data_IF_039761872490
#
_entry.id   IF_039761872490
#
_cell.length_a   1.000
_cell.length_b   1.000
_cell.length_c   1.000
_cell.angle_alpha   90.00
_cell.angle_beta   90.00
_cell.angle_gamma   90.00
#
_symmetry.space_group_name_H-M   'P 1'
#
loop_
_entity.id
_entity.type
_entity.pdbx_description
1 polymer ?
#
# COMPACT_ATOMS: atom_id res chain seq x y z
N UNK A 1 -20.73 -14.34 13.63
CA UNK A 1 -20.33 -12.73 12.88
C UNK A 1 -20.92 -11.54 13.71
N UNK A 2 -20.52 -10.78 14.73
CA UNK A 2 -21.23 -9.68 14.79
C UNK A 2 -21.73 -8.49 13.60
N UNK A 3 -22.85 -8.69 13.27
CA UNK A 3 -23.57 -7.81 12.46
C UNK A 3 -23.19 -6.23 12.54
N UNK A 4 -23.15 -5.54 13.98
CA UNK A 4 -22.84 -4.38 13.85
C UNK A 4 -21.62 -3.70 13.88
N UNK A 5 -19.87 -4.87 13.34
CA UNK A 5 -18.99 -4.63 13.36
C UNK A 5 -19.07 -4.41 11.45
N UNK A 6 -19.50 -4.66 10.75
CA UNK A 6 -19.57 -4.72 9.46
C UNK A 6 -20.86 -3.74 8.74
N UNK A 7 -21.58 -2.43 9.76
CA UNK A 7 -22.35 -2.24 9.51
C UNK A 7 -21.69 -0.93 8.40
N UNK A 8 -21.08 -0.51 8.61
CA UNK A 8 -20.10 0.15 7.31
C UNK A 8 -18.95 -0.32 6.52
N UNK A 9 -18.50 0.20 5.33
CA UNK A 9 -17.21 -0.54 5.00
C UNK A 9 -16.25 -0.29 5.66
N UNK A 10 -15.17 -1.77 5.90
CA UNK A 10 -14.05 -1.34 6.96
C UNK A 10 -13.56 -0.79 5.93
N UNK A 11 -12.15 -0.04 6.97
CA UNK A 11 -11.18 0.29 6.67
C UNK A 11 -10.12 -0.85 6.70
N UNK A 12 -9.57 -0.98 5.32
CA UNK A 12 -7.90 -1.48 5.51
C UNK A 12 -7.18 -0.70 5.78
N UNK A 13 -5.81 -1.49 6.57
CA UNK A 13 -4.81 -0.63 7.16
C UNK A 13 -3.42 -1.67 6.74
N UNK A 14 -2.39 -1.16 6.90
CA UNK A 14 -1.18 -2.09 6.29
C UNK A 14 -0.87 -1.26 7.95
N UNK A 15 -0.58 -3.02 8.84
CA UNK A 15 0.09 -3.17 9.75
C UNK A 15 1.75 -2.34 10.03
N UNK A 16 1.90 -2.68 8.96
CA UNK A 16 3.53 -2.96 8.73
C UNK A 16 3.94 -1.17 8.72
N UNK A 17 2.92 -0.68 8.08
CA UNK A 17 3.72 0.85 7.75
C UNK A 17 2.79 1.50 8.87
N UNK A 18 1.71 0.95 9.59
CA UNK A 18 1.23 1.89 11.05
C UNK A 18 2.30 1.80 12.15
N UNK A 19 2.78 0.88 11.77
CA UNK A 19 3.63 0.66 13.39
C UNK A 19 4.88 1.54 12.50
N UNK A 20 5.12 1.81 11.44
CA UNK A 20 6.25 2.53 11.12
C UNK A 20 6.26 4.16 11.31
N UNK A 21 4.89 5.05 10.41
CA UNK A 21 4.96 5.94 10.22
C UNK A 21 3.53 6.29 10.89
N UNK A 22 2.57 5.66 11.72
CA UNK A 22 1.73 5.49 12.64
C UNK A 22 0.38 5.39 12.00
N UNK A 23 -0.71 4.90 12.86
CA UNK A 23 -1.78 4.72 12.43
C UNK A 23 -2.42 5.33 11.52
N UNK A 24 -3.23 6.30 12.18
CA UNK A 24 -3.45 7.88 11.07
C UNK A 24 -3.14 8.05 10.20
N UNK A 25 -1.15 7.95 9.87
CA UNK A 25 -0.70 8.43 8.53
C UNK A 25 -1.00 7.03 7.84
N UNK A 26 -1.01 5.93 8.41
CA UNK A 26 -1.18 4.56 7.17
C UNK A 26 -2.30 4.79 6.62
N UNK A 27 -3.45 5.30 7.73
CA UNK A 27 -4.90 5.10 6.93
C UNK A 27 -5.09 6.28 5.47
N UNK A 28 -4.83 7.53 6.29
CA UNK A 28 -4.70 8.22 5.16
C UNK A 28 -3.88 8.31 3.99
N UNK A 29 -2.87 7.59 4.04
CA UNK A 29 -1.82 7.23 2.97
C UNK A 29 -2.44 5.86 2.22
N UNK A 30 -3.03 4.67 2.61
CA UNK A 30 -4.28 3.84 2.29
C UNK A 30 -5.18 4.40 1.10
N UNK A 31 -6.31 5.54 1.77
CA UNK A 31 -6.82 6.17 1.10
C UNK A 31 -7.12 6.86 0.43
N UNK A 32 -5.68 7.74 0.24
CA UNK A 32 -4.78 8.62 -1.03
C UNK A 32 -4.70 7.45 -2.10
N UNK A 33 -4.16 6.31 -1.88
CA UNK A 33 -3.72 5.19 -2.61
C UNK A 33 -5.06 4.44 -3.59
N UNK A 34 -6.26 4.58 -2.64
CA UNK A 34 -7.20 3.94 -3.37
C UNK A 34 -7.91 4.84 -4.46
N UNK A 35 -7.86 5.88 -4.32
CA UNK A 35 -8.55 6.96 -4.93
C UNK A 35 -7.19 7.15 -6.53
N UNK A 36 -6.11 7.12 -5.88
CA UNK A 36 -5.25 7.51 -6.93
C UNK A 36 -5.63 6.11 -8.23
N UNK A 37 -5.86 4.62 -7.66
CA UNK A 37 -6.07 3.79 -8.27
C UNK A 37 -7.45 3.92 -8.95
N UNK A 38 -8.53 4.51 -8.62
CA UNK A 38 -9.54 4.95 -9.23
C UNK A 38 -9.75 5.71 -10.33
N UNK A 39 -8.71 6.28 -10.38
CA UNK A 39 -8.51 7.76 -11.32
C UNK A 39 -7.46 6.73 -12.40
N UNK A 40 -6.45 5.99 -12.01
CA UNK A 40 -5.44 4.90 -12.75
C UNK A 40 -6.66 4.55 -13.23
N UNK A 41 -8.05 3.59 -13.04
CA UNK A 41 -8.55 2.46 -13.79
C UNK A 41 -9.24 3.53 -15.06
N UNK A 42 -9.77 4.71 -14.64
CA UNK A 42 -10.87 5.63 -15.58
C UNK A 42 -9.39 6.16 -16.64
N UNK A 43 -8.70 6.08 -16.22
CA UNK A 43 -7.44 7.33 -17.04
C UNK A 43 -7.44 8.75 -16.51
N UNK A 44 -7.86 8.92 -15.61
CA UNK A 44 -8.19 10.68 -15.54
C UNK A 44 -7.18 10.93 -14.11
N UNK A 45 -6.75 12.07 -14.48
CA UNK A 45 -6.21 12.93 -13.31
C UNK A 45 -4.40 12.21 -13.71
N UNK A 46 -4.02 12.31 -14.87
CA UNK A 46 -2.72 11.91 -14.88
C UNK A 46 -1.97 13.13 -15.62
N UNK A 47 -0.69 13.43 -14.87
CA UNK A 47 0.31 14.53 -14.88
C UNK A 47 1.85 13.90 -14.36
N UNK A 48 2.43 14.62 -15.28
CA UNK A 48 4.07 14.39 -14.47
C UNK A 48 4.65 13.06 -14.82
N UNK A 49 3.94 12.46 -15.28
CA UNK A 49 3.84 10.86 -15.28
C UNK A 49 3.62 9.78 -14.59
N UNK A 50 2.66 10.95 -13.39
CA UNK A 50 1.80 9.91 -12.23
C UNK A 50 0.60 10.25 -12.46
N UNK A 51 -0.25 9.19 -11.29
CA UNK A 51 -1.97 9.47 -11.43
C UNK A 51 -1.72 10.71 -10.01
N UNK A 52 -2.91 11.29 -10.10
CA UNK A 52 -3.19 12.25 -8.77
C UNK A 52 -4.85 12.19 -8.35
N UNK A 53 -4.55 12.67 -7.19
CA UNK A 53 -5.89 12.49 -6.47
C UNK A 53 -6.22 14.03 -5.78
N UNK A 54 -7.31 14.61 -5.72
CA UNK A 54 -7.27 16.02 -5.17
C UNK A 54 -8.68 16.24 -4.57
N UNK A 55 -8.04 16.89 -3.53
CA UNK A 55 -9.35 17.35 -2.04
C UNK A 55 -9.18 18.37 -1.76
N UNK A 56 -9.65 19.23 -0.83
CA UNK A 56 -9.49 20.23 0.06
C UNK A 56 -9.62 19.26 1.52
N UNK A 57 -8.88 19.56 2.54
CA UNK A 57 -8.85 18.83 4.10
C UNK A 57 -10.73 18.82 4.40
N UNK A 58 -11.32 19.72 4.40
CA UNK A 58 -12.72 19.19 5.04
C UNK A 58 -13.82 18.47 3.97
N UNK A 59 -13.02 18.48 2.92
CA UNK A 59 -13.22 17.46 1.86
C UNK A 59 -12.62 15.93 2.05
N UNK A 60 -11.63 15.96 2.38
CA UNK A 60 -11.20 14.21 3.26
C UNK A 60 -11.91 13.88 4.36
N UNK A 61 -12.23 15.08 5.19
CA UNK A 61 -12.49 15.12 6.18
C UNK A 61 -14.26 14.49 6.29
N UNK A 62 -14.63 14.75 5.57
CA UNK A 62 -16.13 14.71 5.24
C UNK A 62 -16.60 13.18 4.91
N UNK A 63 -15.60 13.11 3.82
CA UNK A 63 -15.97 12.09 2.91
C UNK A 63 -15.59 10.58 3.54
N UNK A 64 -14.41 10.82 3.93
CA UNK A 64 -13.06 9.69 4.31
C UNK A 64 -13.15 9.34 5.52
N UNK A 65 -12.94 10.63 6.62
CA UNK A 65 -12.25 10.63 7.64
C UNK A 65 -12.91 11.47 8.80
N UNK A 66 -15.02 11.09 9.10
CA UNK A 66 -15.37 11.33 9.86
C UNK A 66 -15.43 11.28 11.19
N UNK A 67 -14.68 10.13 11.63
CA UNK A 67 -14.21 9.21 12.80
C UNK A 67 -13.07 10.03 12.93
N UNK A 68 -12.06 10.72 12.67
CA UNK A 68 -11.38 11.80 12.81
C UNK A 68 -12.05 13.56 12.93
N UNK A 69 -10.90 13.87 13.92
CA UNK A 69 -11.62 15.67 13.95
C UNK A 69 -10.76 16.35 12.46
N UNK A 70 -11.38 17.42 12.08
CA UNK A 70 -10.31 17.88 11.01
C UNK A 70 -9.00 18.75 11.01
N UNK A 71 -8.93 18.90 12.03
CA UNK A 71 -7.10 19.46 12.57
C UNK A 71 -6.79 18.13 12.78
N UNK A 72 -6.98 16.88 13.12
CA UNK A 72 -6.22 15.84 13.09
C UNK A 72 -5.73 15.33 11.59
N UNK A 73 -7.20 15.21 11.24
CA UNK A 73 -6.62 14.85 9.53
C UNK A 73 -5.61 16.13 8.76
N UNK A 74 -5.66 17.32 8.93
CA UNK A 74 -4.83 18.78 8.16
C UNK A 74 -3.29 18.36 9.35
N UNK A 75 -3.04 17.73 9.88
CA UNK A 75 -1.68 17.34 10.97
C UNK A 75 -1.07 16.26 10.04
N UNK A 76 -1.99 15.39 9.81
CA UNK A 76 -1.58 13.91 9.07
C UNK A 76 -0.82 14.06 7.85
N UNK A 77 -1.76 15.01 6.42
CA UNK A 77 -1.58 15.58 5.54
C UNK A 77 -0.18 16.26 5.30
N UNK A 78 -0.18 17.00 6.58
CA UNK A 78 1.18 18.23 6.84
C UNK A 78 2.16 17.07 7.11
N UNK A 79 2.25 15.95 8.35
CA UNK A 79 3.10 15.56 8.92
C UNK A 79 3.68 14.29 7.55
N UNK A 80 2.67 13.64 6.40
CA UNK A 80 3.02 12.63 5.60
C UNK A 80 3.76 13.80 4.13
N UNK A 81 3.69 14.99 3.98
CA UNK A 81 4.06 16.05 3.36
C UNK A 81 5.46 16.06 3.66
N UNK A 82 6.04 16.44 4.88
CA UNK A 82 7.23 16.88 5.64
C UNK A 82 8.18 15.45 5.19
N UNK A 83 7.93 14.35 5.85
CA UNK A 83 8.24 13.13 5.61
C UNK A 83 8.44 12.48 4.60
N UNK A 84 7.59 12.97 2.97
CA UNK A 84 8.06 12.83 1.85
C UNK A 84 7.20 11.74 1.20
N UNK A 85 6.16 11.04 2.15
CA UNK A 85 5.09 10.25 1.76
C UNK A 85 4.30 10.23 0.46
N UNK A 86 3.98 11.92 0.45
CA UNK A 86 2.84 12.53 -0.57
C UNK A 86 3.77 13.35 -0.85
N UNK A 87 3.46 13.18 -2.44
CA UNK A 87 3.95 14.63 -3.46
C UNK A 87 2.56 15.27 -3.16
N UNK A 88 2.95 17.03 -3.34
CA UNK A 88 1.80 17.62 -3.93
C UNK A 88 2.30 18.47 -4.95
N UNK A 89 1.04 18.60 -5.59
CA UNK A 89 0.97 19.27 -6.72
C UNK A 89 -0.21 20.54 -6.72
N UNK A 90 -0.66 21.38 -8.31
CA UNK A 90 -1.13 21.94 -8.98
C UNK A 90 -1.55 21.78 -10.30
N UNK A 91 -2.31 21.58 -10.43
CA UNK A 91 -3.09 21.02 -11.75
C UNK A 91 -4.25 21.54 -12.12
N UNK A 92 -5.28 22.49 -10.63
CA UNK A 92 -6.44 23.51 -11.22
C UNK A 92 -6.46 24.24 -12.55
N UNK A 93 -7.18 23.92 -13.13
CA UNK A 93 -7.62 24.82 -14.37
C UNK A 93 -8.09 26.59 -14.05
N UNK A 94 -8.34 26.43 -13.08
CA UNK A 94 -8.34 28.27 -12.51
C UNK A 94 -7.31 28.32 -11.06
N UNK A 95 -6.59 29.22 -11.95
CA UNK A 95 -5.73 29.95 -10.66
C UNK A 95 -6.03 30.05 -9.67
N UNK A 96 -7.23 30.65 -8.85
CA UNK A 96 -7.92 30.68 -7.69
C UNK A 96 -8.24 29.86 -6.79
N UNK A 97 -8.42 28.37 -7.61
CA UNK A 97 -8.20 27.22 -6.74
C UNK A 97 -6.96 26.69 -6.45
N UNK A 98 -7.36 27.00 -5.06
CA UNK A 98 -6.08 26.30 -4.13
C UNK A 98 -6.14 24.58 -3.78
N UNK A 99 -7.03 24.20 -4.20
CA UNK A 99 -7.06 22.64 -3.33
C UNK A 99 -5.83 21.79 -4.35
N UNK A 100 -5.26 21.30 -3.16
CA UNK A 100 -3.90 20.63 -3.35
C UNK A 100 -4.42 18.94 -4.00
N UNK A 101 -3.21 18.70 -4.99
CA UNK A 101 -3.26 17.54 -5.57
C UNK A 101 -2.37 16.68 -4.86
N UNK A 102 -2.29 15.27 -4.77
CA UNK A 102 -1.78 14.70 -3.85
C UNK A 102 -1.19 13.06 -4.97
N UNK A 103 0.06 12.97 -4.62
CA UNK A 103 0.49 11.80 -5.38
C UNK A 103 1.32 10.97 -4.42
N UNK A 104 1.49 9.41 -4.67
CA UNK A 104 2.14 9.05 -3.08
C UNK A 104 3.90 8.92 -3.79
N UNK A 105 4.40 9.02 -3.61
CA UNK A 105 5.73 8.62 -3.10
C UNK A 105 6.31 7.46 -3.19
N UNK A 106 6.57 6.54 -4.43
CA UNK A 106 6.73 4.82 -4.27
C UNK A 106 8.22 4.64 -3.77
N UNK A 107 9.30 5.43 -4.20
CA UNK A 107 10.34 5.79 -3.38
C UNK A 107 10.51 5.70 -2.74
N UNK A 108 9.53 6.69 -1.58
CA UNK A 108 10.15 6.67 -0.20
C UNK A 108 9.20 5.26 0.43
N UNK A 109 8.80 4.97 -0.17
CA UNK A 109 7.76 3.60 0.79
C UNK A 109 8.76 2.80 0.33
N UNK A 110 9.46 2.23 -0.78
CA UNK A 110 10.17 1.30 -1.26
C UNK A 110 11.60 1.46 -0.37
N UNK A 111 12.23 2.86 0.13
CA UNK A 111 12.91 2.95 0.94
C UNK A 111 12.66 2.54 2.16
N UNK A 112 11.27 2.75 2.99
CA UNK A 112 11.01 2.15 4.49
C UNK A 112 10.65 0.62 4.32
N UNK A 113 10.21 0.26 3.11
CA UNK A 113 10.08 -1.31 3.46
C UNK A 113 11.74 -2.32 3.27
N UNK A 114 12.49 -1.09 2.52
CA UNK A 114 14.08 -2.28 2.40
C UNK A 114 14.36 -1.82 4.26
N UNK A 115 14.13 -1.11 4.87
CA UNK A 115 14.98 -0.72 6.06
C UNK A 115 13.96 -1.96 7.03
N UNK A 116 12.78 -1.81 6.82
CA UNK A 116 12.07 -3.15 7.91
C UNK A 116 12.58 -4.33 7.30
N UNK A 117 12.58 -4.33 6.34
CA UNK A 117 12.91 -6.12 5.80
C UNK A 117 14.36 -6.30 6.76
N UNK A 118 15.60 -5.21 6.35
CA UNK A 118 16.75 -5.11 6.85
C UNK A 118 16.75 -5.71 8.60
N UNK A 119 16.01 -4.65 9.50
CA UNK A 119 15.88 -4.81 10.61
C UNK A 119 15.07 -6.01 11.18
N UNK A 120 14.60 -6.97 10.60
CA UNK A 120 13.74 -8.27 10.80
C UNK A 120 15.03 -9.18 10.41
N UNK A 121 15.96 -8.92 9.09
CA UNK A 121 16.70 -9.68 9.17
C UNK A 121 17.72 -10.06 10.32
N UNK A 122 18.52 -8.61 10.95
CA UNK A 122 19.70 -8.29 11.81
C UNK A 122 18.66 -8.94 12.94
N UNK A 123 17.24 -8.83 13.57
CA UNK A 123 16.86 -9.59 14.57
C UNK A 123 16.98 -11.00 14.76
N UNK A 124 16.99 -11.77 13.55
CA UNK A 124 16.43 -13.08 13.34
C UNK A 124 18.09 -13.52 13.46
N UNK A 125 18.93 -13.05 12.73
CA UNK A 125 20.04 -13.53 12.71
C UNK A 125 20.21 -13.49 14.06
N UNK A 126 20.04 -12.19 15.09
CA UNK A 126 21.08 -12.18 16.78
C UNK A 126 19.68 -13.36 17.15
N UNK A 127 18.78 -13.36 17.06
CA UNK A 127 18.19 -14.76 17.85
C UNK A 127 18.46 -16.27 17.71
N UNK A 128 18.87 -16.35 16.68
CA UNK A 128 19.67 -17.44 15.61
C UNK A 128 21.00 -17.63 16.75
N UNK A 129 22.14 -16.58 16.92
CA UNK A 129 23.29 -16.49 17.67
C UNK A 129 23.02 -17.09 18.93
N UNK A 130 22.24 -16.25 19.85
CA UNK A 130 21.81 -16.32 21.27
C UNK A 130 20.93 -17.71 21.27
N UNK A 131 20.32 -18.52 20.54
CA UNK A 131 20.17 -20.37 20.65
C UNK A 131 21.20 -20.62 20.72
N UNK A 132 22.82 -20.62 20.35
CA UNK A 132 23.74 -21.38 20.09
C UNK A 132 23.64 -22.09 18.43
N UNK A 133 23.09 -21.63 17.43
CA UNK A 133 23.36 -22.26 15.97
C UNK A 133 24.23 -20.93 15.84
N UNK A 134 25.78 -21.36 15.89
CA UNK A 134 26.36 -20.81 15.08
C UNK A 134 26.84 -21.73 13.73
N UNK A 135 25.91 -20.32 12.47
CA UNK A 135 26.06 -20.68 11.51
C UNK A 135 27.49 -20.96 11.07
N UNK A 136 28.04 -22.31 10.77
CA UNK A 136 29.54 -22.55 10.38
C UNK A 136 29.26 -21.82 8.92
N UNK A 137 29.93 -20.88 8.66
CA UNK A 137 30.53 -20.52 7.25
C UNK A 137 30.95 -21.46 6.28
N UNK A 138 30.74 -22.95 5.49
CA UNK A 138 31.11 -23.98 4.94
C UNK A 138 30.86 -25.37 5.32
N UNK A 139 29.60 -25.53 4.24
CA UNK A 139 29.96 -26.91 3.87
C UNK A 139 28.84 -27.24 2.92
N UNK A 140 29.19 -26.36 1.82
CA UNK A 140 28.40 -26.61 0.17
C UNK A 140 29.11 -26.13 -0.75
N UNK A 141 30.82 -26.87 -1.03
CA UNK A 141 31.46 -26.32 -2.08
C UNK A 141 32.06 -27.80 -2.03
N UNK A 142 31.30 -28.79 -3.15
CA UNK A 142 31.90 -29.62 -4.08
C UNK A 142 30.46 -30.90 -4.19
N UNK A 143 30.20 -30.47 -6.17
CA UNK A 143 29.46 -32.20 -6.77
C UNK A 143 27.67 -31.96 -6.14
N UNK A 144 27.22 -31.77 -6.62
CA UNK A 144 26.84 -32.33 -7.80
C UNK A 144 26.20 -31.61 -9.35
N UNK A 145 26.65 -32.11 -10.51
CA UNK A 145 25.95 -32.28 -11.34
C UNK A 145 25.25 -32.49 -11.67
N UNK A 146 23.73 -32.06 -11.50
CA UNK A 146 22.63 -33.07 -11.69
C UNK A 146 21.67 -31.76 -11.93
N UNK A 147 20.83 -32.18 -13.67
CA UNK A 147 19.79 -31.78 -14.75
C UNK A 147 19.13 -30.50 -13.91
N UNK A 148 18.75 -29.62 -15.10
CA UNK A 148 18.01 -28.66 -15.76
C UNK A 148 16.70 -29.47 -15.16
N UNK A 149 16.20 -29.32 -15.01
CA UNK A 149 14.26 -30.04 -14.63
C UNK A 149 13.41 -28.43 -15.33
N UNK A 150 13.17 -28.64 -16.48
CA UNK A 150 12.48 -27.40 -17.03
C UNK A 150 11.08 -27.36 -16.36
N UNK A 151 10.94 -26.24 -15.53
CA UNK A 151 9.90 -25.66 -14.84
C UNK A 151 8.80 -24.63 -15.91
N UNK A 152 8.75 -25.48 -16.58
CA UNK A 152 7.67 -24.79 -17.75
C UNK A 152 6.56 -25.73 -17.96
N UNK A 153 5.48 -25.94 -17.51
CA UNK A 153 4.29 -25.90 -18.18
C UNK A 153 3.89 -26.34 -16.25
N UNK A 154 3.00 -25.14 -15.79
CA UNK A 154 1.87 -25.30 -15.00
C UNK A 154 1.33 -23.98 -14.76
N UNK A 155 0.90 -23.65 -16.07
CA UNK A 155 -0.10 -22.36 -15.51
C UNK A 155 -0.86 -22.06 -16.72
N UNK A 156 -1.77 -23.20 -16.93
CA UNK A 156 -2.72 -23.49 -18.36
C UNK A 156 -3.98 -24.83 -17.45
N UNK A 157 -4.63 -24.29 -17.01
CA UNK A 157 -5.95 -24.77 -16.32
C UNK A 157 -6.34 -25.01 -14.76
N UNK A 158 -7.47 -24.50 -15.15
CA UNK A 158 -8.72 -24.85 -13.80
C UNK A 158 -8.65 -23.19 -13.17
N UNK A 159 -8.80 -22.02 -13.52
CA UNK A 159 -9.77 -20.84 -13.12
C UNK A 159 -11.21 -20.88 -13.35
N UNK A 160 -12.07 -22.25 -12.80
CA UNK A 160 -13.34 -22.47 -13.30
C UNK A 160 -14.35 -21.20 -12.77
N UNK A 161 -14.68 -20.41 -13.31
CA UNK A 161 -15.78 -19.37 -12.81
C UNK A 161 -16.85 -19.83 -12.49
N UNK A 162 -17.20 -19.81 -11.30
CA UNK A 162 -18.41 -20.74 -11.00
C UNK A 162 -20.12 -19.14 -10.72
N UNK A 163 -19.55 -18.34 -12.01
CA UNK A 163 -20.57 -17.52 -11.95
C UNK A 163 -21.30 -17.40 -13.16
N UNK A 164 -21.96 -18.42 -14.29
CA UNK A 164 -22.61 -17.70 -15.30
C UNK A 164 -23.04 -18.99 -15.23
N UNK A 165 -24.68 -19.22 -14.72
CA UNK A 165 -26.11 -19.48 -15.75
C UNK A 165 -26.99 -19.08 -14.70
N UNK A 166 -27.88 -18.81 -15.66
CA UNK A 166 -29.64 -19.03 -15.29
C UNK A 166 -29.85 -17.57 -15.28
N UNK A 167 -30.27 -17.28 -16.58
CA UNK A 167 -32.28 -16.85 -16.36
C UNK A 167 -32.21 -16.41 -18.01
N UNK A 168 -32.46 -17.58 -18.90
CA UNK A 168 -33.77 -17.76 -19.89
C UNK A 168 -34.60 -19.04 -19.35
N UNK A 169 -36.12 -18.05 -19.26
CA UNK A 169 -37.02 -18.77 -19.43
C UNK A 169 -38.17 -17.81 -19.12
N UNK A 170 -38.67 -17.61 -20.07
CA UNK A 170 -40.28 -16.86 -20.15
C UNK A 170 -41.02 -15.75 -19.52
#
# INVERSE_FOLDING_TARGET
MSMYLFDDTPIVVNTTLANEIGLNEAIVLQQINYWIEINKRAGKNYYDGKYWTYNSIKSWHKKNFKFLSVETVRRVFTKLEKSGFIITGNYNKDPRDKTKWYTINDEKLEELYFDVEDRKKRLENEKLKENGFEATPNAFSQNDQMENIKMTKCIESKCINPFSQNDQMQ
#
